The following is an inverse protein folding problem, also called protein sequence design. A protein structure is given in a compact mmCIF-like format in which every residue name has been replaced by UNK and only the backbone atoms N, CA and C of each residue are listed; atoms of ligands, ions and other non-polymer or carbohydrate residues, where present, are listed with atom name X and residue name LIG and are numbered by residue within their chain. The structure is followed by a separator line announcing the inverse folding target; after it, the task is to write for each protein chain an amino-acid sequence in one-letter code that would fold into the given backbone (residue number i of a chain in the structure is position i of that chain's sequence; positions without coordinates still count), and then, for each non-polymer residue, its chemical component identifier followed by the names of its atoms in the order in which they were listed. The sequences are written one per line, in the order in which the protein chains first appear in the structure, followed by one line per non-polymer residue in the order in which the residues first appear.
data_IF_377275554687
#
_entry.id   IF_377275554687
#
_cell.length_a   1.000
_cell.length_b   1.000
_cell.length_c   1.000
_cell.angle_alpha   90.00
_cell.angle_beta   90.00
_cell.angle_gamma   90.00
#
_symmetry.space_group_name_H-M   'P 1'
#
loop_
_entity.id
_entity.type
_entity.pdbx_description
1 polymer ?
#
# COMPACT_ATOMS: atom_id res chain seq x y z
N UNK A 1 4.85 19.01 3.23
CA UNK A 1 5.61 18.79 4.16
C UNK A 1 5.72 19.41 5.21
N UNK A 2 6.65 20.31 5.32
CA UNK A 2 7.13 20.95 6.40
C UNK A 2 6.56 21.71 7.18
N UNK A 3 5.40 22.09 6.71
CA UNK A 3 4.43 22.92 7.80
C UNK A 3 3.60 21.88 8.33
N UNK A 4 2.91 20.75 7.46
CA UNK A 4 2.07 19.46 8.36
C UNK A 4 3.13 19.06 9.04
N UNK A 5 4.17 18.54 9.37
CA UNK A 5 5.04 17.96 9.81
C UNK A 5 5.29 19.49 11.30
N UNK A 6 4.88 20.60 11.24
CA UNK A 6 4.62 21.09 11.76
C UNK A 6 3.60 21.89 12.65
N UNK A 7 2.90 21.61 12.20
CA UNK A 7 0.99 21.19 12.55
C UNK A 7 0.84 20.20 13.00
N UNK A 8 1.22 19.19 12.56
CA UNK A 8 0.06 17.91 13.56
C UNK A 8 1.10 17.29 14.10
N UNK A 9 2.33 17.36 13.68
CA UNK A 9 3.49 16.36 14.27
C UNK A 9 4.50 17.78 14.84
N UNK A 10 4.12 18.74 15.02
CA UNK A 10 4.78 19.91 15.35
C UNK A 10 6.22 20.54 14.84
N UNK A 11 7.10 19.55 14.48
CA UNK A 11 8.09 19.80 13.53
C UNK A 11 8.52 20.44 12.49
N UNK A 12 8.90 21.74 12.40
CA UNK A 12 9.72 22.27 11.32
C UNK A 12 10.35 21.67 10.41
N UNK A 13 9.59 22.05 8.91
CA UNK A 13 10.96 21.31 8.25
C UNK A 13 10.60 20.14 7.61
N UNK A 14 10.47 19.72 6.47
CA UNK A 14 9.72 18.78 5.26
C UNK A 14 10.28 17.57 5.84
N UNK A 15 9.32 16.05 5.85
CA UNK A 15 9.55 14.67 5.77
C UNK A 15 9.39 13.73 4.52
N UNK A 16 9.68 12.93 4.53
CA UNK A 16 9.32 11.85 3.63
C UNK A 16 7.95 11.25 3.54
N UNK A 17 7.55 11.22 4.42
CA UNK A 17 6.23 10.48 4.89
C UNK A 17 5.50 10.83 6.17
N UNK A 18 4.13 11.15 5.90
CA UNK A 18 3.70 11.31 7.67
C UNK A 18 2.61 10.26 7.66
N UNK A 19 2.12 9.85 8.96
CA UNK A 19 1.47 8.41 9.11
C UNK A 19 0.18 9.30 10.81
N UNK A 20 -0.88 8.70 10.18
CA UNK A 20 -1.84 9.35 11.35
C UNK A 20 -2.23 8.65 12.50
N UNK A 21 -2.91 8.06 13.07
CA UNK A 21 -4.36 7.34 14.01
C UNK A 21 -5.36 7.12 13.60
N UNK A 22 -5.55 6.35 12.75
CA UNK A 22 -6.02 4.85 13.21
C UNK A 22 -5.97 4.00 11.97
N UNK A 23 -4.81 3.22 12.23
CA UNK A 23 -4.63 2.03 11.23
C UNK A 23 -3.52 1.84 11.09
N UNK A 24 -3.83 0.43 12.28
CA UNK A 24 -2.14 -0.30 12.13
C UNK A 24 -2.23 -1.63 11.39
N UNK A 25 -1.60 -1.65 10.61
CA UNK A 25 -1.42 -3.06 9.80
C UNK A 25 -0.34 -3.54 10.25
N UNK A 26 -0.55 -5.10 10.91
CA UNK A 26 0.43 -6.09 11.50
C UNK A 26 0.33 -6.98 10.55
N UNK A 27 1.13 -8.20 10.38
CA UNK A 27 1.31 -8.69 9.15
C UNK A 27 2.67 -9.70 9.99
N UNK A 28 2.62 -11.02 9.51
CA UNK A 28 3.24 -12.22 10.14
C UNK A 28 3.67 -13.08 8.80
N UNK A 29 5.01 -12.74 9.10
CA UNK A 29 5.78 -13.70 7.62
C UNK A 29 5.99 -14.73 8.01
N UNK A 30 5.27 -15.96 8.90
CA UNK A 30 5.40 -17.16 8.95
C UNK A 30 4.12 -17.42 8.28
N UNK A 31 3.22 -16.55 8.78
CA UNK A 31 1.88 -16.87 7.96
C UNK A 31 1.80 -17.24 6.49
N UNK A 32 2.47 -15.66 6.27
CA UNK A 32 3.25 -15.42 4.51
C UNK A 32 3.87 -16.65 4.09
N UNK A 33 4.60 -17.12 4.71
CA UNK A 33 5.84 -18.54 3.91
C UNK A 33 4.59 -19.44 3.68
N UNK A 34 3.93 -19.82 4.69
CA UNK A 34 2.96 -20.69 4.76
C UNK A 34 1.69 -20.77 3.59
N UNK A 35 1.12 -19.98 3.34
CA UNK A 35 0.16 -19.34 2.16
C UNK A 35 0.79 -19.13 1.25
N UNK A 36 2.08 -18.52 0.66
CA UNK A 36 2.46 -18.17 -0.46
C UNK A 36 2.34 -18.96 -1.51
N UNK A 37 2.82 -20.94 -0.89
CA UNK A 37 2.56 -21.62 -2.35
C UNK A 37 1.53 -21.89 -2.78
N UNK A 38 0.02 -21.48 -1.55
CA UNK A 38 -1.54 -21.41 -2.56
C UNK A 38 -2.03 -20.39 -3.04
N UNK A 39 -1.08 -19.12 -3.04
CA UNK A 39 -1.48 -18.16 -4.07
C UNK A 39 -0.72 -18.22 -5.33
N UNK A 40 0.41 -19.24 -5.01
CA UNK A 40 1.82 -19.58 -6.40
C UNK A 40 2.37 -17.69 -6.25
N UNK A 41 2.51 -17.14 -5.04
CA UNK A 41 3.80 -16.04 -4.58
C UNK A 41 5.04 -16.54 -4.10
N UNK A 42 6.09 -15.79 -3.75
CA UNK A 42 7.20 -15.75 -2.87
C UNK A 42 6.63 -15.11 -1.53
N UNK A 43 7.44 -15.91 -0.56
CA UNK A 43 6.72 -15.16 1.03
C UNK A 43 6.75 -13.96 0.64
N UNK A 44 7.74 -13.05 0.55
CA UNK A 44 7.70 -11.51 0.11
C UNK A 44 6.92 -10.86 0.08
N UNK A 45 6.31 -11.43 -1.76
CA UNK A 45 4.89 -11.09 -2.59
C UNK A 45 3.73 -11.01 -1.38
N UNK A 46 3.72 -12.55 -0.63
CA UNK A 46 2.49 -12.09 0.01
C UNK A 46 2.60 -11.81 1.28
N UNK A 47 3.80 -11.46 1.96
CA UNK A 47 4.20 -10.27 2.83
C UNK A 47 3.60 -9.14 2.25
N UNK A 48 3.98 -8.71 1.07
CA UNK A 48 3.47 -7.54 0.36
C UNK A 48 2.31 -7.70 0.17
N UNK A 49 1.17 -8.58 -0.35
CA UNK A 49 -0.06 -8.79 -0.86
C UNK A 49 -0.72 -8.52 0.75
N UNK A 50 -0.34 -8.67 1.62
CA UNK A 50 -0.81 -8.65 3.30
C UNK A 50 -0.74 -7.04 3.37
N UNK A 51 0.30 -6.41 3.61
CA UNK A 51 0.35 -5.01 3.65
C UNK A 51 -0.32 -4.14 2.41
N UNK A 52 -0.58 -4.82 1.21
CA UNK A 52 -1.59 -4.15 0.52
C UNK A 52 -3.34 -4.24 1.25
N UNK A 53 -3.17 -5.36 1.12
CA UNK A 53 -4.65 -5.93 2.02
C UNK A 53 -4.69 -4.86 3.26
N UNK A 54 -3.65 -4.88 4.14
CA UNK A 54 -4.35 -3.97 5.52
C UNK A 54 -4.28 -2.48 4.80
N UNK A 55 -3.59 -2.12 4.00
CA UNK A 55 -3.91 -0.96 3.47
C UNK A 55 -5.15 -0.62 2.88
N UNK A 56 -5.42 -1.24 2.49
CA UNK A 56 -7.11 -0.97 1.53
C UNK A 56 -8.13 -0.90 2.93
N UNK A 57 -7.74 -1.97 3.79
CA UNK A 57 -8.97 -1.73 4.89
C UNK A 57 -8.69 -0.43 5.78
N UNK A 58 -7.48 -0.09 6.06
CA UNK A 58 -7.43 1.68 6.44
C UNK A 58 -8.21 2.43 5.65
N UNK A 59 -8.00 2.15 4.19
CA UNK A 59 -8.63 2.86 3.15
C UNK A 59 -9.98 3.01 2.94
N UNK A 60 -10.76 2.50 4.04
CA UNK A 60 -12.13 1.82 3.65
C UNK A 60 -12.44 0.71 2.70
N UNK A 61 -11.51 0.01 2.22
CA UNK A 61 -11.89 -1.39 1.50
C UNK A 61 -12.10 -2.50 2.50
N UNK A 62 -13.30 -3.55 2.27
CA UNK A 62 -13.99 -4.14 2.74
C UNK A 62 -14.07 -5.18 1.86
N UNK A 63 -14.35 -6.59 2.60
CA UNK A 63 -14.22 -7.86 1.79
C UNK A 63 -14.87 -9.02 2.65
N UNK A 64 -16.10 -8.25 3.26
CA UNK A 64 -17.02 -9.65 4.17
C UNK A 64 -18.27 -9.58 3.30
N UNK A 65 -18.42 -9.61 2.29
CA UNK A 65 -19.29 -9.73 1.10
C UNK A 65 -18.52 -10.52 0.08
N UNK A 66 -19.21 -11.05 -0.94
CA UNK A 66 -18.44 -11.92 -2.04
C UNK A 66 -18.35 -10.56 -3.23
N UNK A 67 -19.15 -9.35 -3.24
CA UNK A 67 -19.05 -8.52 -4.26
C UNK A 67 -17.63 -7.75 -3.87
N UNK A 68 -17.94 -6.97 -2.87
CA UNK A 68 -16.87 -6.10 -2.01
C UNK A 68 -15.58 -7.15 -1.99
N UNK A 69 -15.68 -8.34 -2.02
CA UNK A 69 -14.11 -9.44 -1.97
C UNK A 69 -13.62 -9.48 -3.42
N UNK A 70 -14.48 -9.63 -4.06
CA UNK A 70 -14.13 -9.78 -5.94
C UNK A 70 -13.55 -8.38 -6.40
N UNK A 71 -13.91 -7.36 -5.96
CA UNK A 71 -13.75 -6.01 -6.22
C UNK A 71 -12.03 -5.75 -5.02
N UNK A 72 -11.84 -5.98 -3.79
CA UNK A 72 -10.98 -5.88 -3.30
C UNK A 72 -9.52 -6.88 -3.80
N UNK A 73 -10.55 -7.83 -4.14
CA UNK A 73 -8.89 -9.21 -4.66
C UNK A 73 -8.43 -8.47 -6.27
N UNK A 74 -9.43 -7.82 -6.59
CA UNK A 74 -8.92 -7.45 -8.27
C UNK A 74 -8.18 -5.95 -7.60
N UNK A 75 -8.51 -5.62 -6.84
CA UNK A 75 -7.26 -4.53 -6.59
C UNK A 75 -6.04 -4.75 -5.73
N UNK A 76 -5.95 -5.57 -5.21
CA UNK A 76 -4.91 -6.26 -4.65
C UNK A 76 -3.73 -7.00 -5.68
N UNK A 77 -4.28 -7.49 -6.78
CA UNK A 77 -3.13 -8.03 -7.93
C UNK A 77 -3.10 -6.97 -8.71
N UNK A 78 -3.60 -5.59 -8.97
CA UNK A 78 -3.18 -4.58 -9.53
C UNK A 78 -2.13 -3.98 -8.62
N UNK A 79 -2.29 -3.42 -7.93
CA UNK A 79 -1.21 -2.93 -6.81
C UNK A 79 -0.22 -3.63 -6.58
N UNK A 80 -0.08 -5.32 -6.63
CA UNK A 80 0.63 -6.12 -6.39
C UNK A 80 1.39 -5.99 -7.58
N UNK A 81 0.60 -6.05 -8.69
CA UNK A 81 1.44 -6.20 -9.97
C UNK A 81 2.35 -4.92 -10.35
N UNK A 82 1.75 -3.56 -10.23
CA UNK A 82 2.52 -2.70 -10.07
C UNK A 82 3.60 -2.17 -9.02
N UNK A 83 3.72 -2.44 -7.71
CA UNK A 83 4.54 -2.90 -6.81
C UNK A 83 6.16 -3.87 -7.12
N UNK A 84 5.62 -4.64 -8.30
CA UNK A 84 6.55 -5.91 -8.89
C UNK A 84 7.44 -5.19 -9.80
N UNK A 85 6.45 -4.11 -10.27
CA UNK A 85 7.37 -3.20 -11.14
C UNK A 85 6.91 -3.51 -12.98
N UNK A 86 5.78 -3.79 -12.58
CA UNK A 86 5.00 -5.05 -14.18
C UNK A 86 3.91 -4.09 -14.61
N UNK A 87 4.01 -2.85 -14.33
CA UNK A 87 3.27 -1.65 -14.78
C UNK A 87 3.96 -0.87 -15.54
N UNK A 88 3.73 -0.33 -16.57
CA UNK A 88 4.14 0.76 -17.07
C UNK A 88 4.54 2.17 -16.38
N UNK A 89 5.67 2.65 -16.06
CA UNK A 89 5.82 3.87 -15.10
C UNK A 89 6.42 5.09 -16.21
N UNK A 90 4.62 5.41 -16.62
CA UNK A 90 4.16 6.75 -17.05
C UNK A 90 4.13 7.61 -16.06
N UNK A 91 4.69 7.98 -14.67
CA UNK A 91 4.97 8.78 -13.92
C UNK A 91 6.32 9.49 -13.84
N UNK A 92 6.66 10.00 -14.77
CA UNK A 92 7.52 11.52 -14.78
C UNK A 92 7.77 11.92 -16.34
N UNK A 93 6.68 12.89 -17.05
CA UNK A 93 7.12 13.38 -18.14
C UNK A 93 6.81 14.90 -17.92
N UNK A 94 7.74 15.58 -17.96
CA UNK A 94 7.55 17.13 -18.07
C UNK A 94 6.43 18.11 -16.96
N UNK A 95 7.27 18.57 -15.93
CA UNK A 95 7.41 20.18 -15.34
C UNK A 95 7.93 20.88 -16.17
N UNK A 96 7.21 21.98 -16.77
CA UNK A 96 7.68 22.66 -17.69
C UNK A 96 8.62 23.78 -16.28
N UNK A 97 9.88 24.45 -17.10
CA UNK A 97 10.69 25.24 -15.84
C UNK A 97 9.82 26.12 -15.96
N UNK A 98 9.89 27.00 -14.67
CA UNK A 98 9.26 28.50 -14.47
C UNK A 98 10.04 28.87 -13.25
N UNK A 99 10.67 29.71 -13.72
CA UNK A 99 11.65 31.48 -13.15
C UNK A 99 11.61 30.96 -12.10
#
# INVERSE_FOLDING_TARGET
MAALHAEWLQVPGPTDVLAFDYGEVFVCPWVAEREAPRHHLTTEEEVLLYGIHGLLHLAGWDDRCPEDRLAMEAEQRRLLALARGAAPRSFFRDAPGGR
#
